data_IF_338497191530
#
_entry.id   IF_338497191530
#
_cell.length_a   1.000
_cell.length_b   1.000
_cell.length_c   1.000
_cell.angle_alpha   90.00
_cell.angle_beta   90.00
_cell.angle_gamma   90.00
#
_symmetry.space_group_name_H-M   'P 1'
#
loop_
_entity.id
_entity.type
_entity.pdbx_description
1 polymer ?
#
# COMPACT_ATOMS: atom_id res chain seq x y z
N UNK A 1 -18.92 -34.32 33.52
CA UNK A 1 -19.06 -34.54 32.53
C UNK A 1 -19.74 -33.24 31.57
N UNK A 2 -18.91 -32.01 31.54
CA UNK A 2 -19.76 -31.97 29.80
C UNK A 2 -18.27 -30.82 29.22
N UNK A 3 -18.08 -31.18 28.27
CA UNK A 3 -17.39 -30.61 27.22
C UNK A 3 -16.31 -29.19 27.12
N UNK A 4 -15.01 -28.75 27.01
CA UNK A 4 -14.60 -28.08 26.49
C UNK A 4 -14.67 -27.32 25.47
N UNK A 5 -14.82 -26.37 25.20
CA UNK A 5 -14.84 -25.43 23.58
C UNK A 5 -13.42 -25.30 23.37
N UNK A 6 -12.76 -25.40 21.99
CA UNK A 6 -11.88 -25.35 21.99
C UNK A 6 -11.86 -23.99 20.95
N UNK A 7 -10.96 -22.63 21.59
CA UNK A 7 -11.26 -21.61 20.97
C UNK A 7 -9.90 -21.28 20.49
N UNK A 8 -9.77 -21.35 18.99
CA UNK A 8 -8.75 -21.29 17.78
C UNK A 8 -7.51 -20.15 18.17
N UNK A 9 -6.63 -19.68 18.73
CA UNK A 9 -5.73 -19.32 18.76
C UNK A 9 -5.59 -18.18 17.34
N UNK A 10 -6.47 -16.75 17.33
CA UNK A 10 -6.24 -16.19 16.59
C UNK A 10 -5.01 -15.45 17.43
N UNK A 11 -3.28 -15.47 16.74
CA UNK A 11 -2.30 -14.34 17.05
C UNK A 11 -2.99 -13.17 16.26
N UNK A 12 -3.35 -12.06 16.71
CA UNK A 12 -3.11 -10.97 16.09
C UNK A 12 -1.63 -10.25 16.93
N UNK A 13 -0.53 -10.38 15.54
CA UNK A 13 0.53 -9.87 15.99
C UNK A 13 0.46 -8.60 15.79
N UNK A 14 -0.23 -7.81 17.16
CA UNK A 14 0.55 -6.53 17.41
C UNK A 14 1.63 -6.01 17.38
N UNK A 15 1.99 -5.35 16.64
CA UNK A 15 3.48 -4.08 16.68
C UNK A 15 3.23 -3.66 17.94
N UNK A 16 3.79 -3.63 18.96
CA UNK A 16 3.83 -2.95 20.04
C UNK A 16 4.93 -2.02 20.21
N UNK A 17 4.26 -0.47 19.43
CA UNK A 17 5.57 0.50 19.71
C UNK A 17 5.55 0.57 20.86
N UNK A 18 7.18 0.20 21.40
CA UNK A 18 7.65 -0.17 22.92
C UNK A 18 8.07 1.86 22.89
N UNK A 19 7.61 2.22 24.26
CA UNK A 19 7.32 3.30 24.40
C UNK A 19 8.93 3.50 25.13
N UNK A 20 9.60 4.25 24.20
CA UNK A 20 11.21 4.72 25.22
C UNK A 20 10.65 5.99 25.47
N UNK A 21 10.67 6.20 27.05
CA UNK A 21 10.75 7.38 27.63
C UNK A 21 11.79 8.00 27.66
N UNK A 22 11.80 8.71 27.21
CA UNK A 22 12.91 10.25 27.66
C UNK A 22 12.18 11.29 28.10
N UNK A 23 12.52 11.79 28.72
CA UNK A 23 12.11 12.93 29.27
C UNK A 23 10.46 13.40 29.78
N UNK A 24 9.85 12.50 30.54
CA UNK A 24 8.89 12.52 31.33
C UNK A 24 7.43 13.23 31.17
N UNK A 25 6.80 12.97 29.66
CA UNK A 25 5.76 13.64 29.39
C UNK A 25 5.33 12.51 28.82
N UNK A 26 3.67 12.10 29.57
CA UNK A 26 3.35 10.79 28.46
C UNK A 26 2.57 11.24 27.35
N UNK A 27 3.48 10.56 26.52
CA UNK A 27 2.98 10.31 25.34
C UNK A 27 1.94 9.16 25.28
N UNK A 28 0.58 9.77 25.31
CA UNK A 28 -0.32 8.26 24.81
C UNK A 28 -1.10 8.98 23.72
N UNK A 29 -1.24 8.78 22.73
CA UNK A 29 -2.62 8.68 22.15
C UNK A 29 -2.22 6.91 21.46
N UNK A 30 -2.64 6.16 21.59
CA UNK A 30 -3.12 5.04 21.31
C UNK A 30 -4.02 4.96 20.03
N UNK A 31 -3.25 4.60 18.69
CA UNK A 31 -3.67 4.59 17.31
C UNK A 31 -3.54 3.13 17.68
N UNK A 32 -4.77 2.45 17.45
CA UNK A 32 -5.24 0.86 16.55
C UNK A 32 -4.63 1.22 15.24
N UNK A 33 -3.43 1.05 15.22
CA UNK A 33 -2.97 0.52 13.71
C UNK A 33 -3.34 -1.00 13.43
N UNK A 34 -4.38 -0.98 12.10
CA UNK A 34 -4.40 -2.58 11.83
C UNK A 34 -3.64 -2.72 10.32
N UNK A 35 -2.85 -3.64 10.26
CA UNK A 35 -2.31 -4.14 9.31
C UNK A 35 -2.96 -4.59 8.31
N UNK A 36 -3.62 -4.26 6.99
CA UNK A 36 -4.11 -4.16 6.36
C UNK A 36 -4.02 -5.40 5.28
N UNK A 37 -5.21 -6.38 4.99
CA UNK A 37 -4.72 -7.47 4.20
C UNK A 37 -5.22 -7.25 2.09
N UNK A 38 -4.39 -6.56 1.79
CA UNK A 38 -4.43 -6.65 0.10
C UNK A 38 -4.53 -7.48 -0.56
N UNK A 39 -5.43 -7.27 -1.84
CA UNK A 39 -5.06 -8.68 -3.01
C UNK A 39 -3.45 -8.30 -3.27
N UNK A 40 -2.98 -9.07 -3.09
CA UNK A 40 -1.48 -9.31 -3.33
C UNK A 40 -1.47 -10.29 -4.78
N UNK A 41 -0.40 -9.12 -5.99
CA UNK A 41 -0.22 -10.01 -6.99
C UNK A 41 1.52 -10.40 -6.88
N UNK A 42 2.16 -11.59 -6.91
CA UNK A 42 3.20 -11.74 -6.97
C UNK A 42 3.82 -12.78 -8.03
N UNK A 43 5.21 -12.47 -8.25
CA UNK A 43 5.74 -13.69 -9.20
C UNK A 43 6.65 -14.20 -7.66
N UNK A 44 6.40 -15.67 -7.55
CA UNK A 44 6.91 -16.48 -6.52
C UNK A 44 7.28 -16.02 -5.34
N UNK A 45 7.66 -15.82 -4.26
CA UNK A 45 7.78 -14.80 -3.42
C UNK A 45 7.83 -13.43 -3.40
N UNK A 46 8.21 -12.76 -4.50
CA UNK A 46 8.07 -11.48 -4.61
C UNK A 46 7.30 -11.04 -5.06
N UNK A 47 6.39 -10.21 -4.15
CA UNK A 47 5.16 -9.08 -4.05
C UNK A 47 5.61 -7.98 -5.51
N UNK A 48 4.54 -8.27 -6.62
CA UNK A 48 4.50 -6.74 -7.43
C UNK A 48 4.07 -5.83 -7.56
N UNK A 49 2.65 -5.79 -6.57
CA UNK A 49 2.15 -5.34 -6.17
C UNK A 49 0.81 -5.59 -5.42
N UNK A 50 0.37 -4.59 -4.87
CA UNK A 50 -1.65 -4.90 -3.61
C UNK A 50 -2.55 -4.28 -4.27
N UNK A 51 -3.34 -4.19 -4.57
CA UNK A 51 -4.71 -3.85 -4.83
C UNK A 51 -5.66 -3.51 -3.86
N UNK A 52 -5.76 -2.41 -3.47
CA UNK A 52 -6.89 -2.17 -2.51
C UNK A 52 -8.28 -1.75 -2.51
N UNK A 53 -9.19 -2.37 -2.57
CA UNK A 53 -10.95 -2.19 -2.91
C UNK A 53 -11.03 -0.72 -2.36
N UNK A 54 -12.04 -0.26 -3.03
CA UNK A 54 -12.82 1.27 -1.90
C UNK A 54 -13.41 0.92 -0.92
N UNK A 55 -14.04 -0.44 -0.79
CA UNK A 55 -14.68 -0.68 0.29
C UNK A 55 -14.03 -0.97 1.68
N UNK A 56 -12.81 -1.53 1.67
CA UNK A 56 -11.97 -2.06 2.21
C UNK A 56 -11.22 -1.40 3.88
N UNK A 57 -11.40 -0.07 3.95
CA UNK A 57 -11.12 1.29 4.07
C UNK A 57 -12.06 1.13 5.62
N UNK A 58 -10.59 0.44 6.50
CA UNK A 58 -11.49 -0.04 7.91
C UNK A 58 -10.99 1.42 9.09
N UNK A 59 -11.87 1.29 10.09
CA UNK A 59 -11.88 2.68 10.52
C UNK A 59 -10.58 2.84 10.94
N UNK A 60 -10.05 4.19 11.67
CA UNK A 60 -8.66 4.29 11.99
C UNK A 60 -7.92 4.65 11.34
N UNK A 61 -6.52 3.87 11.84
CA UNK A 61 -5.31 4.85 10.93
C UNK A 61 -4.95 3.43 10.66
N UNK A 62 -4.46 2.59 8.78
CA UNK A 62 -4.38 1.48 8.65
C UNK A 62 -3.22 1.68 7.65
N UNK A 63 -2.31 0.58 7.11
CA UNK A 63 -1.34 0.36 6.30
C UNK A 63 -1.28 -0.58 5.67
N UNK A 64 -0.85 -0.51 4.26
CA UNK A 64 -0.66 -1.52 3.33
C UNK A 64 0.98 -1.85 3.34
N UNK A 65 1.47 -0.60 3.22
CA UNK A 65 2.92 -0.78 3.45
C UNK A 65 3.56 -1.67 4.66
N UNK A 66 4.59 -2.06 4.76
CA UNK A 66 5.53 -2.57 5.66
C UNK A 66 6.36 -1.38 5.98
N UNK A 67 7.33 -1.41 7.13
CA UNK A 67 8.11 -0.40 7.63
C UNK A 67 9.40 -0.08 6.92
N UNK A 68 9.21 -1.02 5.79
CA UNK A 68 10.76 -1.34 5.03
C UNK A 68 10.33 -0.73 3.75
N UNK A 69 9.36 -0.73 3.27
CA UNK A 69 8.91 -0.32 1.94
C UNK A 69 9.09 1.00 1.91
N UNK A 70 9.62 1.28 0.45
CA UNK A 70 10.10 2.66 0.09
C UNK A 70 8.54 3.67 0.14
N UNK A 71 8.19 3.07 -0.44
CA UNK A 71 6.67 3.79 -0.14
C UNK A 71 5.62 3.72 0.76
N UNK A 72 4.97 4.18 1.24
CA UNK A 72 4.19 4.17 2.71
C UNK A 72 2.76 5.09 2.25
N UNK A 73 1.95 3.41 2.57
CA UNK A 73 0.40 3.52 1.91
C UNK A 73 -0.28 3.62 3.18
N UNK A 74 -0.39 4.52 3.56
CA UNK A 74 -1.55 4.79 4.98
C UNK A 74 -2.88 5.28 4.55
N UNK A 75 -4.18 4.82 5.38
CA UNK A 75 -5.68 5.11 5.03
C UNK A 75 -6.17 5.41 6.50
N UNK A 76 -6.76 6.86 6.37
CA UNK A 76 -7.36 6.94 7.22
C UNK A 76 -8.85 7.08 7.43
N UNK A 77 -9.97 6.44 7.88
CA UNK A 77 -10.87 6.44 8.20
C UNK A 77 -11.74 7.15 9.42
N UNK A 78 -11.39 7.87 9.84
CA UNK A 78 -11.89 8.54 11.33
C UNK A 78 -13.37 9.51 11.12
N UNK A 79 -14.09 9.14 12.65
CA UNK A 79 -14.91 9.81 12.89
C UNK A 79 -14.83 11.48 13.03
N UNK A 80 -16.24 12.22 12.61
CA UNK A 80 -15.85 13.92 12.86
C UNK A 80 -15.20 14.22 14.39
N UNK A 81 -14.65 15.22 14.56
CA UNK A 81 -13.74 15.86 15.26
C UNK A 81 -12.58 14.95 16.40
N UNK A 82 -11.88 13.61 15.62
CA UNK A 82 -11.05 13.07 15.34
C UNK A 82 -9.53 14.43 15.12
N UNK A 83 -8.72 14.49 16.03
CA UNK A 83 -8.04 15.48 15.48
C UNK A 83 -6.08 14.78 15.51
N UNK A 84 -6.06 14.88 14.70
CA UNK A 84 -4.45 14.22 14.49
C UNK A 84 -3.20 14.89 14.62
N UNK A 85 -2.61 14.84 15.55
CA UNK A 85 -1.55 15.86 16.21
C UNK A 85 -0.42 16.65 14.78
N UNK A 86 -0.45 18.31 15.03
CA UNK A 86 0.64 18.52 14.16
C UNK A 86 2.05 17.89 14.39
N UNK A 87 2.88 17.77 13.48
CA UNK A 87 4.29 17.27 13.06
C UNK A 87 5.04 17.62 12.09
N UNK A 88 5.88 17.73 12.25
CA UNK A 88 6.83 17.78 11.31
C UNK A 88 8.23 16.22 11.40
N UNK A 89 7.90 15.92 10.25
CA UNK A 89 9.11 14.63 9.87
C UNK A 89 10.40 14.81 9.96
N UNK A 90 11.28 14.64 10.84
CA UNK A 90 13.01 14.49 10.92
C UNK A 90 13.69 14.37 9.62
N UNK A 91 14.49 15.23 9.27
CA UNK A 91 15.67 14.58 8.14
C UNK A 91 15.85 13.13 8.72
N UNK A 92 15.84 12.52 7.52
CA UNK A 92 16.47 11.06 7.47
C UNK A 92 16.98 10.85 5.90
N UNK A 93 17.37 10.37 6.21
CA UNK A 93 18.58 9.61 4.73
C UNK A 93 17.65 8.52 4.65
N UNK A 94 17.29 8.72 2.93
CA UNK A 94 16.87 7.26 2.31
C UNK A 94 17.49 6.68 1.29
N UNK A 95 17.56 5.56 1.14
CA UNK A 95 18.23 5.10 -0.77
C UNK A 95 17.05 4.35 -1.01
N UNK A 96 16.84 4.78 -2.35
CA UNK A 96 15.75 4.13 -3.42
C UNK A 96 16.93 3.65 -4.49
N UNK A 97 16.41 2.34 -4.45
CA UNK A 97 16.93 1.63 -5.41
C UNK A 97 15.84 0.98 -6.62
N UNK A 98 14.76 1.42 -6.87
CA UNK A 98 13.78 1.63 -7.83
C UNK A 98 12.10 2.70 -7.40
N UNK A 99 11.80 3.09 -8.62
CA UNK A 99 10.51 3.65 -8.62
C UNK A 99 9.70 2.62 -8.36
N UNK A 100 8.56 3.34 -7.15
CA UNK A 100 7.17 2.24 -6.48
C UNK A 100 6.32 3.94 -7.00
N UNK A 101 4.96 3.15 -7.62
CA UNK A 101 4.61 4.37 -7.54
C UNK A 101 2.61 3.69 -6.80
N UNK A 102 2.08 4.85 -6.75
CA UNK A 102 0.42 4.44 -6.04
C UNK A 102 -0.33 4.90 -7.51
N UNK A 103 -1.34 3.94 -7.78
CA UNK A 103 -2.38 4.42 -8.94
C UNK A 103 -3.60 4.23 -8.00
N UNK A 104 -4.09 6.16 -7.53
CA UNK A 104 -5.59 5.89 -7.13
C UNK A 104 -6.82 6.27 -8.45
N UNK A 105 -7.48 5.47 -8.85
CA UNK A 105 -8.66 5.38 -9.71
C UNK A 105 -9.56 6.60 -8.91
N UNK A 106 -9.78 7.79 -9.12
CA UNK A 106 -11.07 8.56 -8.71
C UNK A 106 -12.03 8.67 -9.29
N UNK A 107 -12.37 8.35 -10.98
CA UNK A 107 -13.47 7.96 -11.60
C UNK A 107 -12.70 6.82 -12.89
N UNK A 108 -13.64 6.22 -13.36
CA UNK A 108 -13.92 5.21 -14.57
C UNK A 108 -13.62 3.89 -14.01
N UNK A 109 -12.65 3.62 -15.10
CA UNK A 109 -12.43 2.22 -14.54
C UNK A 109 -10.66 1.35 -15.71
N UNK A 110 -9.91 0.69 -15.37
CA UNK A 110 -8.99 0.37 -15.97
C UNK A 110 -8.60 -1.08 -16.03
N UNK A 111 -7.83 -1.92 -16.99
CA UNK A 111 -7.32 -2.97 -16.59
C UNK A 111 -6.04 -2.42 -16.30
N UNK A 112 -5.45 -3.05 -15.19
CA UNK A 112 -3.70 -3.31 -15.13
C UNK A 112 -3.32 -4.99 -15.17
N UNK A 113 -2.40 -4.81 -15.72
CA UNK A 113 -1.41 -5.61 -16.86
C UNK A 113 0.05 -5.58 -15.49
N UNK A 114 0.16 -6.99 -15.46
CA UNK A 114 1.66 -6.91 -14.45
C UNK A 114 2.25 -8.17 -14.61
N UNK A 115 3.79 -7.53 -14.73
CA UNK A 115 4.25 -8.24 -15.50
C UNK A 115 5.85 -8.83 -14.53
N UNK A 116 6.17 -10.36 -14.70
CA UNK A 116 7.54 -10.33 -13.62
C UNK A 116 8.60 -9.66 -14.20
N UNK A 117 9.17 -9.62 -13.27
CA UNK A 117 10.59 -8.51 -13.33
C UNK A 117 11.45 -9.04 -14.24
N UNK A 118 12.03 -10.20 -14.71
CA UNK A 118 13.37 -10.66 -14.66
C UNK A 118 12.85 -11.45 -16.15
N UNK A 119 11.78 -11.43 -16.58
CA UNK A 119 11.33 -12.52 -18.02
C UNK A 119 10.21 -11.35 -18.85
N UNK A 120 9.76 -10.90 -17.93
CA UNK A 120 8.67 -9.34 -18.73
C UNK A 120 7.45 -10.35 -19.27
N UNK A 121 7.22 -12.09 -18.48
CA UNK A 121 6.13 -12.54 -18.62
C UNK A 121 4.81 -11.78 -18.01
N UNK A 122 4.03 -11.88 -18.36
CA UNK A 122 2.75 -11.01 -17.94
C UNK A 122 1.95 -12.51 -16.63
N UNK A 123 1.70 -11.74 -15.85
CA UNK A 123 1.78 -12.84 -14.12
C UNK A 123 0.47 -12.68 -14.25
N UNK A 124 -0.57 -11.35 -14.35
CA UNK A 124 -1.61 -11.31 -13.84
C UNK A 124 -2.65 -10.21 -14.39
N UNK A 125 -3.78 -10.28 -14.69
CA UNK A 125 -4.81 -8.84 -14.94
C UNK A 125 -5.51 -8.80 -14.39
N UNK A 126 -5.43 -7.39 -13.93
CA UNK A 126 -6.83 -7.46 -12.76
C UNK A 126 -7.73 -5.73 -13.34
N UNK A 127 -8.83 -6.17 -13.34
CA UNK A 127 -9.98 -4.20 -13.16
C UNK A 127 -9.72 -3.69 -12.18
N UNK A 128 -9.93 -2.35 -12.45
CA UNK A 128 -9.71 -1.68 -11.18
C UNK A 128 -10.50 -0.67 -11.48
N UNK A 129 -11.33 -0.02 -10.35
CA UNK A 129 -12.63 0.91 -10.73
C UNK A 129 -12.59 2.14 -10.03
N UNK A 130 -13.18 2.94 -10.09
CA UNK A 130 -13.48 4.81 -9.01
C UNK A 130 -13.44 3.84 -7.84
N UNK A 131 -12.53 4.63 -6.98
CA UNK A 131 -12.00 4.52 -5.12
C UNK A 131 -11.09 3.35 -4.74
N UNK A 132 -10.96 2.30 -5.82
CA UNK A 132 -9.26 1.24 -5.80
C UNK A 132 -8.41 1.80 -6.17
N UNK A 133 -7.16 1.79 -5.46
CA UNK A 133 -5.99 1.49 -5.65
C UNK A 133 -4.76 0.66 -5.76
N UNK A 134 -3.53 0.78 -6.22
CA UNK A 134 -2.45 -0.40 -6.73
C UNK A 134 -1.66 0.51 -6.06
N UNK A 135 -0.80 -0.33 -4.83
CA UNK A 135 0.42 0.12 -4.74
C UNK A 135 1.47 -0.95 -6.08
N UNK A 136 2.45 -0.42 -6.56
CA UNK A 136 3.21 -1.13 -7.34
C UNK A 136 5.05 -1.38 -6.78
N UNK A 137 5.33 -2.44 -6.25
CA UNK A 137 6.02 -2.25 -5.54
C UNK A 137 7.51 -3.16 -6.46
N UNK A 138 7.11 -3.54 -7.33
CA UNK A 138 8.13 -4.47 -7.98
C UNK A 138 7.49 -4.96 -9.18
N UNK A 139 8.97 -5.30 -10.20
CA UNK A 139 7.91 -5.83 -11.85
C UNK A 139 7.79 -4.45 -12.39
N UNK A 140 6.94 -5.26 -13.98
CA UNK A 140 6.14 -4.70 -14.83
C UNK A 140 5.36 -4.38 -14.77
N UNK A 141 4.25 -3.20 -14.82
CA UNK A 141 3.09 -2.97 -15.25
C UNK A 141 2.83 -2.40 -16.47
N UNK A 142 1.33 -2.39 -17.13
CA UNK A 142 0.68 -1.32 -17.46
C UNK A 142 -0.62 -1.40 -17.61
N UNK A 143 -1.32 -0.54 -18.52
CA UNK A 143 -2.65 -0.08 -17.53
C UNK A 143 -3.53 0.15 -19.39
N UNK A 144 -4.92 -0.49 -19.65
CA UNK A 144 -5.33 -0.02 -20.98
C UNK A 144 -6.90 0.10 -20.08
N UNK A 145 -7.18 1.41 -20.46
CA UNK A 145 -8.39 1.91 -19.94
C UNK A 145 -9.76 1.77 -20.45
N UNK A 146 -10.32 0.97 -19.66
CA UNK A 146 -11.62 0.39 -19.95
C UNK A 146 -13.10 1.29 -20.62
N UNK A 147 -13.30 2.59 -19.53
CA UNK A 147 -14.19 3.79 -19.54
C UNK A 147 -13.73 4.94 -20.03
N UNK A 148 -14.44 5.21 -20.74
CA UNK A 148 -14.26 7.30 -20.80
C UNK A 148 -14.34 7.99 -19.92
N UNK A 149 -13.66 9.30 -19.52
CA UNK A 149 -13.64 9.74 -18.52
C UNK A 149 -13.24 9.00 -17.23
N UNK A 150 -11.70 8.42 -17.70
CA UNK A 150 -11.09 7.50 -16.37
C UNK A 150 -9.70 9.01 -15.67
N UNK A 151 -10.91 8.81 -14.83
CA UNK A 151 -9.27 9.69 -14.07
C UNK A 151 -8.36 9.42 -12.98
N UNK A 152 -7.43 9.35 -12.89
CA UNK A 152 -6.04 8.61 -12.14
C UNK A 152 -5.44 9.44 -11.92
N UNK A 153 -4.90 9.16 -10.13
CA UNK A 153 -3.84 10.32 -9.49
C UNK A 153 -2.42 9.10 -9.51
N UNK A 154 -1.79 9.14 -10.62
CA UNK A 154 -0.47 8.86 -9.97
C UNK A 154 0.60 9.04 -8.73
N UNK A 155 1.15 8.66 -7.84
CA UNK A 155 2.21 9.35 -7.20
C UNK A 155 3.13 8.24 -7.45
N UNK A 156 4.69 8.91 -7.52
CA UNK A 156 5.60 8.09 -7.28
C UNK A 156 6.27 8.73 -6.22
N UNK A 157 7.38 7.80 -6.11
CA UNK A 157 8.67 8.15 -5.04
C UNK A 157 9.69 8.93 -5.78
N UNK A 158 10.03 9.94 -5.51
CA UNK A 158 11.05 10.45 -6.52
C UNK A 158 13.11 10.15 -5.78
N UNK A 159 13.67 11.16 -6.39
CA UNK A 159 13.82 11.94 -7.76
C UNK A 159 13.08 10.75 -8.74
N UNK A 160 12.83 11.97 -9.68
CA UNK A 160 12.26 11.28 -11.20
C UNK A 160 13.93 11.17 -12.26
N UNK A 161 14.45 10.59 -12.73
CA UNK A 161 15.55 10.19 -12.97
C UNK A 161 15.49 10.36 -14.82
N UNK A 162 14.29 10.51 -15.41
CA UNK A 162 14.04 10.82 -16.50
C UNK A 162 13.43 9.47 -17.16
N UNK A 163 12.79 9.12 -17.89
CA UNK A 163 12.26 8.04 -18.62
C UNK A 163 13.28 6.78 -19.07
N UNK A 164 14.48 7.34 -19.68
CA UNK A 164 15.53 6.24 -20.08
C UNK A 164 16.30 5.41 -19.07
N UNK A 165 16.17 6.60 -17.64
CA UNK A 165 17.01 5.88 -16.94
C UNK A 165 16.18 5.06 -15.68
N UNK A 166 14.86 5.80 -16.25
CA UNK A 166 13.45 4.81 -14.80
C UNK A 166 12.45 4.11 -15.56
N UNK A 167 12.70 3.88 -16.90
CA UNK A 167 11.83 2.46 -17.11
C UNK A 167 12.60 1.98 -18.26
N UNK A 168 12.48 0.72 -18.56
CA UNK A 168 12.44 -0.60 -19.63
C UNK A 168 11.11 -0.73 -20.56
N UNK A 169 11.14 -0.57 -21.66
CA UNK A 169 9.46 -0.88 -22.47
C UNK A 169 9.43 -2.34 -22.24
N UNK A 170 8.60 -3.28 -21.94
CA UNK A 170 7.88 -4.08 -21.97
C UNK A 170 7.08 -4.14 -23.39
N UNK A 171 7.78 -5.23 -24.34
CA UNK A 171 6.57 -5.29 -25.63
C UNK A 171 5.65 -6.33 -25.50
N UNK A 172 4.55 -6.23 -25.52
CA UNK A 172 3.41 -7.23 -25.43
C UNK A 172 3.39 -8.09 -27.12
#
# INVERSE_FOLDING_TARGET
MFYGLFADNLSVHYQSISVILIGGYPYLSTFNITNMEPELIKDGDLTLAMIARAGDFKAGLNFYSQDQDFIQVGTWHYQKGQILKAHNHLLAARYVNRTQEVIYLKSGSLRADFYGENNDQLIKSVEVNAGDFIICLAGGHGYEILADNTQVLEVKNGPYLGTAKDKRLIVR
#
